data_IF_326968131588
#
_entry.id   IF_326968131588
#
_cell.length_a   1.000
_cell.length_b   1.000
_cell.length_c   1.000
_cell.angle_alpha   90.00
_cell.angle_beta   90.00
_cell.angle_gamma   90.00
#
_symmetry.space_group_name_H-M   'P 1'
#
loop_
_entity.id
_entity.type
_entity.pdbx_description
1 polymer ?
#
# COMPACT_ATOMS: atom_id res chain seq x y z
N UNK A 1 -8.69 5.80 -34.69
CA UNK A 1 -8.88 6.82 -33.96
C UNK A 1 -9.25 6.71 -32.30
N UNK A 2 -8.15 5.53 -31.80
CA UNK A 2 -8.93 5.23 -30.42
C UNK A 2 -7.98 5.77 -29.45
N UNK A 3 -6.41 6.47 -29.97
CA UNK A 3 -5.56 6.04 -29.12
C UNK A 3 -5.51 7.89 -28.61
N UNK A 4 -5.65 8.80 -28.97
CA UNK A 4 -5.76 10.36 -29.42
C UNK A 4 -6.81 10.34 -27.47
N UNK A 5 -7.95 9.73 -28.10
CA UNK A 5 -9.18 10.13 -26.69
C UNK A 5 -8.72 9.39 -25.47
N UNK A 6 -8.16 8.16 -25.72
CA UNK A 6 -7.89 7.36 -24.40
C UNK A 6 -6.35 8.39 -23.52
N UNK A 7 -5.44 9.19 -24.13
CA UNK A 7 -4.88 9.94 -23.85
C UNK A 7 -5.23 11.13 -22.57
N UNK A 8 -6.22 11.98 -23.25
CA UNK A 8 -6.94 13.11 -22.68
C UNK A 8 -8.01 12.93 -21.56
N UNK A 9 -8.48 11.18 -21.63
CA UNK A 9 -9.42 10.56 -20.44
C UNK A 9 -8.15 10.61 -19.43
N UNK A 10 -6.77 10.59 -19.75
CA UNK A 10 -5.70 10.08 -18.62
C UNK A 10 -5.05 11.13 -17.66
N UNK A 11 -5.50 12.15 -18.86
CA UNK A 11 -4.73 13.85 -18.69
C UNK A 11 -5.92 14.22 -17.48
N UNK A 12 -6.83 14.08 -18.06
CA UNK A 12 -8.09 14.57 -17.47
C UNK A 12 -8.72 13.84 -15.91
N UNK A 13 -7.97 12.76 -15.67
CA UNK A 13 -8.10 11.77 -14.60
C UNK A 13 -7.23 12.09 -13.32
N UNK A 14 -5.59 12.26 -13.90
CA UNK A 14 -4.91 12.96 -13.12
C UNK A 14 -4.90 14.87 -12.89
N UNK A 15 -5.26 15.09 -13.40
CA UNK A 15 -5.54 16.13 -12.94
C UNK A 15 -7.03 16.76 -11.80
N UNK A 16 -7.45 16.06 -12.26
CA UNK A 16 -8.74 15.58 -10.85
C UNK A 16 -8.17 15.44 -9.63
N UNK A 17 -7.17 14.33 -9.95
CA UNK A 17 -6.55 13.80 -8.45
C UNK A 17 -5.80 15.22 -7.76
N UNK A 18 -4.56 15.02 -8.70
CA UNK A 18 -4.07 16.15 -8.57
C UNK A 18 -4.94 17.32 -7.63
N UNK A 19 -6.02 17.87 -8.25
CA UNK A 19 -6.65 19.19 -7.58
C UNK A 19 -7.34 18.84 -6.65
N UNK A 20 -7.96 17.34 -6.52
CA UNK A 20 -8.62 16.68 -4.68
C UNK A 20 -7.53 16.97 -4.09
N UNK A 21 -6.14 16.34 -4.07
CA UNK A 21 -5.07 16.25 -3.14
C UNK A 21 -4.64 17.87 -3.03
N UNK A 22 -4.82 18.59 -3.39
CA UNK A 22 -4.07 19.93 -3.41
C UNK A 22 -5.43 21.00 -2.66
N UNK A 23 -6.62 20.31 -2.53
CA UNK A 23 -8.04 21.17 -2.14
C UNK A 23 -8.33 20.68 -0.86
N UNK A 24 -7.86 18.93 -0.75
CA UNK A 24 -8.76 18.94 0.55
C UNK A 24 -7.58 19.08 1.96
N UNK A 25 -7.74 19.79 2.29
CA UNK A 25 -6.49 20.44 3.26
C UNK A 25 -7.15 20.09 4.63
N UNK A 26 -8.61 19.69 5.19
CA UNK A 26 -9.09 19.05 6.14
C UNK A 26 -10.50 18.33 5.82
N UNK A 27 -10.13 17.19 5.55
CA UNK A 27 -11.41 16.08 5.56
C UNK A 27 -10.71 14.84 5.85
N UNK A 28 -11.67 13.88 6.71
CA UNK A 28 -11.27 13.06 7.49
C UNK A 28 -10.45 11.80 5.81
N UNK A 29 -9.89 10.94 6.10
CA UNK A 29 -9.00 10.09 5.01
C UNK A 29 -9.64 9.32 4.66
N UNK A 30 -11.10 8.74 5.01
CA UNK A 30 -12.18 8.03 4.21
C UNK A 30 -12.94 8.27 3.04
N UNK A 31 -13.17 9.50 2.99
CA UNK A 31 -13.73 10.26 2.23
C UNK A 31 -13.00 10.90 0.62
N UNK A 32 -11.66 10.31 0.77
CA UNK A 32 -11.20 11.09 -0.58
C UNK A 32 -10.67 9.51 -0.93
N UNK A 33 -10.54 8.74 -0.52
CA UNK A 33 -9.56 7.06 -0.84
C UNK A 33 -10.71 6.37 -1.70
N UNK A 34 -11.04 6.65 -2.81
CA UNK A 34 -11.57 5.53 -3.77
C UNK A 34 -11.00 4.75 -4.07
N UNK A 35 -11.51 3.64 -4.75
CA UNK A 35 -11.57 2.50 -5.05
C UNK A 35 -10.31 2.43 -5.74
N UNK A 36 -9.22 1.55 -6.05
CA UNK A 36 -8.14 1.22 -6.99
C UNK A 36 -8.84 0.67 -8.21
N UNK A 37 -8.93 1.82 -9.22
CA UNK A 37 -9.53 1.69 -10.44
C UNK A 37 -8.84 1.10 -11.56
N UNK A 38 -8.74 -0.60 -11.88
CA UNK A 38 -8.44 -1.11 -12.72
C UNK A 38 -7.33 -0.70 -14.41
N UNK A 39 -8.35 0.94 -14.74
CA UNK A 39 -7.75 0.87 -15.84
C UNK A 39 -6.10 1.72 -15.39
N UNK A 40 -6.30 2.72 -14.23
CA UNK A 40 -5.45 3.04 -13.94
C UNK A 40 -3.76 2.30 -13.69
N UNK A 41 -4.03 1.59 -13.28
CA UNK A 41 -2.62 0.08 -12.58
C UNK A 41 -2.77 -0.98 -12.71
N UNK A 42 -2.09 -1.32 -13.75
CA UNK A 42 -1.29 -2.22 -14.33
C UNK A 42 -0.45 -3.33 -13.71
N UNK A 43 -1.08 -4.24 -13.22
CA UNK A 43 -0.28 -5.14 -12.55
C UNK A 43 0.84 -6.01 -13.58
N UNK A 44 2.05 -5.70 -12.94
CA UNK A 44 3.46 -6.25 -14.13
C UNK A 44 3.68 -7.52 -13.28
N UNK A 45 3.24 -9.14 -13.93
CA UNK A 45 3.53 -10.12 -12.97
C UNK A 45 4.73 -9.92 -13.14
N UNK A 46 5.94 -9.49 -13.59
CA UNK A 46 7.44 -9.26 -13.58
C UNK A 46 7.89 -7.91 -13.32
N UNK A 47 8.67 -7.88 -11.93
CA UNK A 47 9.30 -6.82 -11.53
C UNK A 47 10.80 -7.77 -11.90
N UNK A 48 11.40 -6.66 -12.86
CA UNK A 48 12.73 -7.01 -12.97
C UNK A 48 13.80 -6.55 -11.80
N UNK A 49 14.59 -7.43 -10.70
CA UNK A 49 15.10 -7.39 -9.72
C UNK A 49 16.30 -6.11 -9.95
N UNK A 50 16.75 -6.18 -10.92
CA UNK A 50 17.87 -5.38 -10.99
C UNK A 50 17.45 -3.64 -12.12
N UNK A 51 15.92 -3.32 -12.01
CA UNK A 51 15.86 -2.40 -12.67
C UNK A 51 14.94 -1.37 -12.16
N UNK A 52 13.55 -2.32 -11.63
CA UNK A 52 12.27 -1.70 -11.23
C UNK A 52 12.18 -1.21 -10.14
N UNK A 53 12.49 -1.43 -9.13
CA UNK A 53 12.08 -0.82 -7.18
C UNK A 53 13.40 -0.96 -6.41
N UNK A 54 13.60 0.23 -5.48
CA UNK A 54 14.19 0.42 -4.37
C UNK A 54 14.12 -0.37 -3.11
N UNK A 55 13.88 -1.48 -3.53
CA UNK A 55 13.09 -2.10 -2.65
C UNK A 55 14.23 -2.44 -1.18
N UNK A 56 14.02 -2.57 -0.21
CA UNK A 56 14.46 -2.85 1.31
C UNK A 56 14.55 -4.39 0.94
N UNK A 57 15.55 -5.07 1.00
CA UNK A 57 15.26 -6.51 1.18
C UNK A 57 15.91 -7.04 2.90
N UNK A 58 15.55 -7.28 3.85
CA UNK A 58 15.63 -7.69 5.28
C UNK A 58 16.57 -9.20 4.75
N UNK A 59 17.62 -8.78 5.46
CA UNK A 59 18.34 -10.10 5.57
C UNK A 59 17.93 -10.90 6.52
N UNK A 60 16.70 -11.09 7.25
CA UNK A 60 15.90 -12.57 7.57
C UNK A 60 14.85 -11.77 8.01
N UNK A 61 13.27 -12.09 7.99
CA UNK A 61 11.98 -11.76 8.73
C UNK A 61 12.02 -10.95 9.89
N UNK A 62 13.11 -11.59 10.78
CA UNK A 62 13.51 -10.80 12.42
C UNK A 62 13.83 -9.24 11.93
N UNK A 63 14.82 -9.53 10.80
CA UNK A 63 15.43 -7.54 10.60
C UNK A 63 14.09 -6.93 9.82
N UNK A 64 12.84 -7.21 9.36
CA UNK A 64 11.68 -6.30 8.40
C UNK A 64 11.36 -5.37 9.35
N UNK A 65 11.14 -4.21 8.91
CA UNK A 65 10.48 -2.99 10.04
C UNK A 65 8.86 -2.91 9.47
N UNK A 66 8.33 -3.63 9.69
CA UNK A 66 6.64 -4.16 9.77
C UNK A 66 6.19 -2.30 10.05
N UNK A 67 6.78 -1.52 10.60
CA UNK A 67 6.28 -0.42 11.67
C UNK A 67 6.02 0.36 10.91
N UNK A 68 6.49 1.08 9.99
CA UNK A 68 6.08 1.81 8.36
C UNK A 68 4.73 1.01 7.39
N UNK A 69 4.52 0.02 7.62
CA UNK A 69 3.14 -0.71 7.18
C UNK A 69 2.12 -0.98 8.01
N UNK A 70 2.42 -1.14 9.22
CA UNK A 70 1.36 -0.99 10.27
C UNK A 70 1.17 -0.56 11.42
N UNK A 71 1.74 0.85 11.63
CA UNK A 71 1.84 1.94 12.56
C UNK A 71 1.11 2.01 13.79
N UNK A 72 -0.33 1.85 13.75
CA UNK A 72 -1.31 1.47 14.46
C UNK A 72 -0.83 0.07 15.38
N UNK A 73 0.09 -0.28 15.06
CA UNK A 73 0.31 -1.69 15.94
C UNK A 73 1.57 -1.51 16.13
N UNK A 74 2.80 -0.45 16.24
CA UNK A 74 3.78 -0.31 17.38
C UNK A 74 3.77 -0.30 18.56
N UNK A 75 4.34 -1.33 18.99
CA UNK A 75 4.11 -2.17 20.60
C UNK A 75 4.70 -0.20 21.54
N UNK A 76 4.34 0.44 22.34
CA UNK A 76 4.85 1.55 22.82
C UNK A 76 6.14 1.29 23.97
N UNK A 77 6.46 -0.16 24.00
CA UNK A 77 6.95 -0.42 24.52
C UNK A 77 9.06 -0.30 23.81
N UNK A 78 9.34 1.21 24.51
CA UNK A 78 11.04 1.21 23.19
C UNK A 78 12.16 0.21 23.50
N UNK A 79 11.85 -0.54 24.46
CA UNK A 79 12.78 -1.64 24.67
C UNK A 79 12.67 -2.76 23.46
N UNK A 80 11.02 -3.34 22.93
CA UNK A 80 10.77 -4.17 22.02
C UNK A 80 11.34 -3.38 21.00
N UNK A 81 12.23 -4.11 20.38
CA UNK A 81 12.95 -4.12 19.26
C UNK A 81 13.10 -5.27 18.28
N UNK A 82 13.36 -5.13 17.27
CA UNK A 82 13.36 -6.10 15.59
C UNK A 82 14.84 -6.05 15.95
N UNK A 83 15.58 -7.15 14.97
CA UNK A 83 17.15 -7.32 14.42
C UNK A 83 17.81 -6.01 13.96
N UNK A 84 16.72 -5.42 13.30
CA UNK A 84 16.83 -4.19 12.47
C UNK A 84 16.87 -2.72 13.32
N UNK A 85 16.75 -2.69 14.73
CA UNK A 85 16.53 -1.99 16.15
C UNK A 85 15.20 -1.16 15.69
N UNK A 86 14.40 -1.21 14.47
CA UNK A 86 13.04 -0.78 14.16
C UNK A 86 12.42 -1.38 15.80
N UNK A 87 11.26 -0.53 15.59
CA UNK A 87 10.46 -1.09 16.64
C UNK A 87 8.99 -2.27 16.21
N UNK A 88 9.18 -2.84 17.04
CA UNK A 88 8.18 -4.35 17.08
C UNK A 88 6.79 -3.78 17.04
N UNK A 89 6.01 -4.59 16.34
CA UNK A 89 4.80 -4.61 16.56
C UNK A 89 3.94 -5.31 17.90
N UNK A 90 2.61 -4.65 18.00
CA UNK A 90 1.55 -5.78 19.25
C UNK A 90 1.37 -7.26 18.50
N UNK A 91 1.52 -6.93 17.16
CA UNK A 91 0.69 -8.23 16.45
C UNK A 91 1.98 -8.17 15.09
N UNK A 92 1.80 -9.93 14.90
CA UNK A 92 2.58 -9.93 13.78
C UNK A 92 1.85 -10.46 12.79
N UNK A 93 2.23 -10.42 11.32
CA UNK A 93 1.39 -10.13 9.85
C UNK A 93 1.54 -11.97 9.43
N UNK A 94 0.62 -12.29 10.19
CA UNK A 94 0.10 -14.19 9.77
C UNK A 94 -0.35 -14.27 8.40
N UNK A 95 -0.83 -13.33 7.56
CA UNK A 95 -1.23 -13.78 6.37
C UNK A 95 -0.79 -12.87 5.06
N UNK A 96 -0.59 -13.54 4.08
CA UNK A 96 -0.22 -13.09 2.69
C UNK A 96 -0.78 -13.16 1.48
N UNK A 97 -0.99 -12.62 0.69
CA UNK A 97 -1.84 -12.81 -0.43
C UNK A 97 -0.87 -12.25 -1.94
N UNK A 98 -0.58 -13.93 -2.29
CA UNK A 98 0.49 -13.85 -3.39
C UNK A 98 0.01 -13.23 -4.82
N UNK A 99 0.19 -12.61 -5.13
CA UNK A 99 -0.12 -11.85 -6.63
C UNK A 99 -1.75 -11.28 -5.98
N UNK A 100 -1.96 -11.00 -4.82
CA UNK A 100 -2.84 -9.80 -4.87
C UNK A 100 -3.32 -8.90 -5.37
N UNK A 101 -2.46 -8.10 -6.99
CA UNK A 101 -3.41 -7.79 -7.66
C UNK A 101 -4.38 -6.24 -7.09
N UNK A 102 -5.41 -6.06 -7.49
CA UNK A 102 -5.49 -4.84 -6.66
C UNK A 102 -6.34 -4.96 -5.11
N UNK A 103 -5.91 -6.10 -4.45
CA UNK A 103 -6.25 -6.38 -2.90
C UNK A 103 -7.74 -6.24 -3.01
N UNK A 104 -8.34 -7.14 -3.62
CA UNK A 104 -9.94 -7.52 -3.37
C UNK A 104 -10.08 -8.41 -2.31
N UNK A 105 -9.45 -9.12 -2.42
CA UNK A 105 -9.36 -10.52 -1.69
C UNK A 105 -8.97 -9.83 0.19
N UNK A 106 -7.94 -8.71 0.41
CA UNK A 106 -7.44 -8.36 0.95
C UNK A 106 -8.26 -7.66 2.18
N UNK A 107 -9.04 -6.37 1.25
CA UNK A 107 -10.27 -5.90 1.68
C UNK A 107 -11.56 -6.41 2.20
N UNK A 108 -11.47 -7.66 1.72
CA UNK A 108 -12.96 -8.65 1.76
C UNK A 108 -12.48 -9.41 2.81
N UNK A 109 -11.10 -9.61 3.94
CA UNK A 109 -10.77 -10.51 4.66
C UNK A 109 -10.13 -9.70 6.18
N UNK A 110 -10.02 -8.32 5.48
CA UNK A 110 -9.93 -7.63 6.70
C UNK A 110 -11.01 -7.68 7.33
N UNK A 111 -12.65 -8.01 7.63
CA UNK A 111 -13.86 -7.60 8.14
C UNK A 111 -13.88 -8.68 9.29
N UNK A 112 -13.44 -10.23 7.77
CA UNK A 112 -13.66 -11.43 8.29
C UNK A 112 -12.62 -11.61 9.46
N UNK A 113 -11.47 -11.11 9.83
CA UNK A 113 -10.76 -11.26 10.54
C UNK A 113 -10.09 -10.21 11.17
N UNK A 114 -11.28 -9.43 11.76
CA UNK A 114 -10.51 -8.12 12.51
C UNK A 114 -9.68 -8.40 13.83
N UNK A 115 -9.64 -9.22 14.61
CA UNK A 115 -8.61 -9.76 15.77
C UNK A 115 -7.54 -10.60 15.38
N UNK A 116 -7.23 -10.62 13.86
CA UNK A 116 -5.69 -11.01 13.14
C UNK A 116 -5.05 -9.50 13.02
#
# INVERSE_FOLDING_TARGET
MGAAAKRAKREEFRQKVAKVTTESGEGSPATVLQLPQKRYYRQRAHANPFSDHLLDYPLTPAHMDWSTHFPAFVNPDSTQKTLSGSRKLLKDVEVVDIGCGFGGLLVGLAPAFPTH
#
